data_IF_241521500297
#
_entry.id   IF_241521500297
#
_cell.length_a   1.000
_cell.length_b   1.000
_cell.length_c   1.000
_cell.angle_alpha   90.00
_cell.angle_beta   90.00
_cell.angle_gamma   90.00
#
_symmetry.space_group_name_H-M   'P 1'
#
loop_
_entity.id
_entity.type
_entity.pdbx_description
1 polymer ?
#
# COMPACT_ATOMS: atom_id res chain seq x y z
N UNK A 1 17.02 -11.60 -0.02
CA UNK A 1 17.96 -10.68 0.12
C UNK A 1 17.71 -9.44 1.01
N UNK A 2 16.85 -9.26 1.73
CA UNK A 2 16.76 -8.24 2.58
C UNK A 2 17.17 -8.67 4.34
N UNK A 3 16.53 -9.97 4.32
CA UNK A 3 17.35 -10.67 5.05
C UNK A 3 19.28 -11.12 5.57
N UNK A 4 19.69 -11.06 4.07
CA UNK A 4 21.06 -11.31 3.91
C UNK A 4 21.48 -10.01 4.01
N UNK A 5 21.21 -9.01 4.09
CA UNK A 5 22.19 -7.62 4.08
C UNK A 5 22.11 -7.11 2.33
N UNK A 6 21.68 -7.62 1.86
CA UNK A 6 22.26 -7.65 0.10
C UNK A 6 21.14 -6.20 -0.10
N UNK A 7 20.92 -5.33 0.20
CA UNK A 7 20.44 -4.32 -0.01
C UNK A 7 19.90 -4.08 -1.81
N UNK A 8 21.40 -4.21 -2.38
CA UNK A 8 21.62 -3.84 -3.88
C UNK A 8 19.88 -4.38 -4.58
N UNK A 9 20.46 -6.22 -4.53
CA UNK A 9 20.11 -7.09 -4.88
C UNK A 9 18.20 -6.60 -4.47
N UNK A 10 17.98 -5.96 -3.34
CA UNK A 10 16.26 -6.41 -2.69
C UNK A 10 16.26 -5.36 -3.85
N UNK A 11 16.77 -4.14 -4.19
CA UNK A 11 16.39 -3.01 -4.55
C UNK A 11 16.41 -3.14 -5.75
N UNK A 12 17.02 -3.83 -6.78
CA UNK A 12 16.93 -4.17 -8.28
C UNK A 12 15.98 -5.00 -8.58
N UNK A 13 15.47 -6.23 -7.10
CA UNK A 13 13.88 -6.69 -7.36
C UNK A 13 12.74 -6.18 -6.99
N UNK A 14 12.78 -5.61 -5.63
CA UNK A 14 11.32 -4.61 -5.96
C UNK A 14 11.05 -3.40 -6.53
N UNK A 15 12.37 -2.92 -7.13
CA UNK A 15 12.11 -2.07 -8.61
C UNK A 15 11.71 -2.67 -10.32
N UNK A 16 12.52 -3.83 -10.28
CA UNK A 16 11.65 -4.97 -10.94
C UNK A 16 10.42 -5.88 -11.04
N UNK A 17 10.12 -5.68 -10.42
CA UNK A 17 8.55 -6.33 -9.70
C UNK A 17 7.94 -4.93 -9.70
N UNK A 18 7.70 -3.81 -9.02
CA UNK A 18 6.87 -2.76 -9.37
C UNK A 18 6.85 -2.24 -11.17
N UNK A 19 7.80 -2.45 -11.63
CA UNK A 19 7.93 -2.19 -13.03
C UNK A 19 6.99 -2.93 -13.68
N UNK A 20 7.47 -4.42 -13.51
CA UNK A 20 6.60 -5.83 -14.07
C UNK A 20 5.08 -5.40 -13.65
N UNK A 21 4.81 -5.20 -12.84
CA UNK A 21 3.32 -4.98 -11.75
C UNK A 21 2.86 -3.65 -12.72
N UNK A 22 3.40 -2.38 -12.74
CA UNK A 22 2.94 -1.12 -13.48
C UNK A 22 2.74 -1.59 -14.91
N UNK A 23 4.23 -2.53 -15.75
CA UNK A 23 3.75 -2.90 -17.19
C UNK A 23 2.68 -3.94 -17.53
N UNK A 24 2.40 -4.84 -16.82
CA UNK A 24 1.33 -5.69 -16.76
C UNK A 24 -0.21 -5.00 -16.81
N UNK A 25 -0.16 -4.20 -15.49
CA UNK A 25 -0.97 -3.50 -15.37
C UNK A 25 -1.42 -2.47 -16.82
N UNK A 26 -0.50 -1.82 -17.68
CA UNK A 26 -0.71 -1.01 -18.63
C UNK A 26 -1.13 -2.00 -19.92
N UNK A 27 -0.87 -3.46 -19.91
CA UNK A 27 -0.88 -4.16 -21.09
C UNK A 27 -2.13 -4.90 -21.02
N UNK A 28 -2.36 -5.00 -19.70
CA UNK A 28 -3.99 -5.98 -19.01
C UNK A 28 -5.19 -4.18 -19.67
N UNK A 29 -4.72 -3.15 -19.77
CA UNK A 29 -5.39 -2.23 -19.75
C UNK A 29 -5.66 -2.14 -20.87
N UNK A 30 -4.75 -2.19 -22.13
CA UNK A 30 -4.77 -2.23 -23.31
C UNK A 30 -5.43 -3.79 -24.02
N UNK A 31 -5.09 -4.55 -23.22
CA UNK A 31 -5.98 -5.94 -24.17
C UNK A 31 -6.94 -5.83 -23.39
N UNK A 32 -8.20 -5.69 -24.03
CA UNK A 32 -9.75 -5.70 -23.62
C UNK A 32 -9.97 -7.26 -22.99
N UNK A 33 -8.99 -8.08 -22.71
CA UNK A 33 -9.45 -9.54 -21.84
C UNK A 33 -8.95 -9.38 -20.10
N UNK A 34 -9.75 -8.52 -19.65
CA UNK A 34 -9.27 -8.64 -18.46
C UNK A 34 -10.36 -9.49 -17.45
N UNK A 35 -9.84 -10.50 -17.47
CA UNK A 35 -10.31 -11.57 -16.50
C UNK A 35 -10.94 -11.20 -14.79
N UNK A 36 -11.96 -11.60 -14.33
CA UNK A 36 -12.43 -11.04 -12.87
C UNK A 36 -11.76 -11.07 -12.10
N UNK A 37 -10.63 -12.24 -11.81
CA UNK A 37 -9.54 -12.91 -10.90
C UNK A 37 -8.37 -12.17 -11.42
N UNK A 38 -7.86 -12.12 -12.32
CA UNK A 38 -6.46 -10.88 -12.69
C UNK A 38 -6.77 -9.60 -12.12
N UNK A 39 -7.98 -9.22 -12.59
CA UNK A 39 -8.45 -7.74 -12.11
C UNK A 39 -8.13 -7.74 -10.22
N UNK A 40 -8.44 -8.50 -9.80
CA UNK A 40 -8.12 -8.93 -7.99
C UNK A 40 -7.61 -9.19 -7.68
N UNK A 41 -6.40 -10.24 -7.96
CA UNK A 41 -5.18 -10.69 -7.67
C UNK A 41 -3.86 -9.62 -8.04
N UNK A 42 -3.81 -8.96 -8.65
CA UNK A 42 -2.80 -7.47 -9.24
C UNK A 42 -2.64 -6.62 -7.52
N UNK A 43 -4.00 -6.39 -7.97
CA UNK A 43 -4.00 -5.30 -6.34
C UNK A 43 -3.79 -6.18 -4.97
N UNK A 44 -3.70 -7.71 -4.94
CA UNK A 44 -3.41 -7.92 -3.60
C UNK A 44 -2.08 -8.43 -3.78
N UNK A 45 -1.66 -8.36 -4.71
CA UNK A 45 0.17 -9.16 -4.44
C UNK A 45 0.52 -7.38 -4.29
N UNK A 46 -0.19 -6.61 -5.50
CA UNK A 46 1.38 -5.23 -4.67
C UNK A 46 0.92 -5.12 -3.39
N UNK A 47 0.05 -4.89 -2.42
CA UNK A 47 -0.66 -4.94 -1.06
C UNK A 47 0.28 -6.08 -0.72
N UNK A 48 0.41 -7.11 -0.52
CA UNK A 48 1.24 -8.40 0.13
C UNK A 48 2.62 -7.88 0.00
N UNK A 49 3.41 -7.11 -1.22
CA UNK A 49 4.60 -6.79 -1.16
C UNK A 49 4.89 -5.85 -0.40
N UNK A 50 4.28 -4.94 -0.74
CA UNK A 50 4.35 -3.60 0.58
C UNK A 50 4.18 -3.71 1.90
N UNK A 51 3.09 -4.85 2.25
CA UNK A 51 2.86 -5.18 3.81
C UNK A 51 4.60 -6.06 4.04
N UNK A 52 4.91 -6.96 3.23
CA UNK A 52 6.12 -7.77 3.35
C UNK A 52 7.43 -6.85 3.56
N UNK A 53 7.78 -5.80 2.47
CA UNK A 53 8.72 -4.61 2.86
C UNK A 53 8.64 -4.32 3.61
N UNK A 54 7.63 -3.31 4.13
CA UNK A 54 7.13 -2.73 5.87
C UNK A 54 7.90 -3.45 6.77
N UNK A 55 7.25 -4.85 6.95
CA UNK A 55 7.76 -5.86 8.28
C UNK A 55 9.28 -6.15 7.70
N UNK A 56 9.84 -6.46 6.77
CA UNK A 56 11.11 -6.87 6.75
C UNK A 56 12.22 -5.83 6.86
N UNK A 57 11.69 -4.62 6.47
CA UNK A 57 12.57 -3.62 6.99
C UNK A 57 12.11 -3.07 8.46
N UNK A 58 11.30 -3.35 9.16
CA UNK A 58 11.28 -2.60 10.72
C UNK A 58 12.06 -3.99 11.04
N UNK A 59 11.94 -5.06 10.59
CA UNK A 59 13.10 -6.36 11.33
C UNK A 59 14.61 -6.33 11.05
N UNK A 60 14.76 -5.50 10.43
CA UNK A 60 15.91 -4.74 10.10
C UNK A 60 16.36 -3.37 10.70
N UNK A 61 15.75 -3.20 11.50
CA UNK A 61 15.12 -1.82 11.88
C UNK A 61 15.65 -0.40 11.67
N UNK A 62 15.37 -0.57 10.31
CA UNK A 62 15.55 0.50 9.11
C UNK A 62 14.51 1.48 9.20
N UNK A 63 12.97 0.81 9.74
CA UNK A 63 12.06 1.67 10.04
C UNK A 63 11.31 1.18 11.20
N UNK A 64 11.06 2.74 12.27
CA UNK A 64 10.43 2.40 13.72
C UNK A 64 9.44 1.68 13.39
N UNK A 65 8.72 0.20 14.59
CA UNK A 65 7.89 -0.80 14.60
C UNK A 65 6.51 0.06 13.96
N UNK A 66 6.18 1.16 15.14
CA UNK A 66 4.94 1.63 15.17
C UNK A 66 4.95 2.39 13.81
N UNK A 67 5.66 2.45 12.64
CA UNK A 67 5.34 3.38 11.30
C UNK A 67 4.74 2.17 10.82
N UNK A 68 5.15 0.64 10.67
CA UNK A 68 4.72 -0.65 10.08
C UNK A 68 3.45 -0.94 10.82
N UNK A 69 2.92 -0.36 11.90
CA UNK A 69 1.65 -0.60 12.98
C UNK A 69 0.87 0.04 12.12
N UNK A 70 0.92 1.16 12.08
CA UNK A 70 0.10 2.71 11.20
C UNK A 70 -0.29 2.45 9.66
N UNK A 71 0.71 1.32 8.73
CA UNK A 71 0.50 1.07 7.53
C UNK A 71 -0.16 -0.05 7.43
N UNK A 72 0.04 -0.93 8.20
CA UNK A 72 -0.51 -2.31 8.21
C UNK A 72 -2.29 -2.04 8.92
N UNK A 73 -2.38 -1.33 9.99
CA UNK A 73 -3.47 -1.16 10.30
C UNK A 73 -4.44 -0.22 9.51
N UNK A 74 -3.82 0.37 9.09
CA UNK A 74 -5.21 1.35 7.65
C UNK A 74 -5.22 0.03 6.69
N UNK A 75 -5.08 -0.47 6.52
CA UNK A 75 -4.40 -1.54 5.29
C UNK A 75 -6.00 -2.59 5.49
N UNK A 76 -5.78 -3.33 7.08
CA UNK A 76 -6.90 -4.17 7.58
C UNK A 76 -8.17 -3.39 7.50
N UNK A 77 -8.67 -1.94 8.40
CA UNK A 77 -9.80 -1.45 8.22
C UNK A 77 -10.22 -1.04 6.74
N UNK A 78 -9.25 -0.78 5.89
CA UNK A 78 -10.47 -0.68 4.53
C UNK A 78 -10.75 -2.54 3.94
N UNK A 79 -9.50 -3.55 4.50
CA UNK A 79 -9.91 -4.75 3.60
C UNK A 79 -11.78 -5.45 4.69
N UNK A 80 -11.79 -5.16 6.17
CA UNK A 80 -12.63 -5.38 7.01
C UNK A 80 -14.03 -4.30 6.48
N UNK A 81 -13.76 -3.05 6.54
CA UNK A 81 -15.14 -2.70 6.18
C UNK A 81 -14.96 -3.10 4.76
N UNK A 82 -14.43 -3.27 3.68
CA UNK A 82 -15.11 -3.71 2.34
C UNK A 82 -15.77 -4.91 2.08
N UNK A 83 -14.83 -6.04 3.32
CA UNK A 83 -15.90 -7.28 3.32
C UNK A 83 -17.66 -7.01 3.92
N UNK A 84 -17.34 -6.10 4.93
CA UNK A 84 -18.74 -5.47 5.61
C UNK A 84 -19.58 -4.77 4.59
N UNK A 85 -19.24 -4.19 3.47
CA UNK A 85 -20.14 -4.14 2.52
C UNK A 85 -20.73 -5.22 1.55
N UNK A 86 -19.87 -5.75 1.16
CA UNK A 86 -20.18 -6.85 0.67
C UNK A 86 -21.15 -8.42 1.14
N UNK A 87 -20.57 -8.36 2.34
CA UNK A 87 -21.73 -9.36 3.20
C UNK A 87 -22.61 -8.51 3.59
N UNK A 88 -23.49 -7.62 3.75
CA UNK A 88 -24.23 -6.70 4.34
C UNK A 88 -25.19 -6.15 3.08
N UNK A 89 -24.67 -5.88 2.36
CA UNK A 89 -25.47 -4.92 0.94
C UNK A 89 -24.66 -5.66 -0.71
N UNK A 90 -26.14 -6.25 -1.26
CA UNK A 90 -25.80 -6.98 -2.50
C UNK A 90 -25.17 -5.59 -3.67
N UNK A 91 -25.58 -4.26 -3.58
CA UNK A 91 -25.56 -3.60 -4.33
C UNK A 91 -24.71 -2.17 -4.43
N UNK A 92 -23.42 -2.60 -3.60
CA UNK A 92 -23.03 -0.96 -3.42
C UNK A 92 -21.35 -1.29 -4.57
N UNK A 93 -21.80 -0.27 -5.67
CA UNK A 93 -20.16 -0.33 -6.23
C UNK A 93 -19.64 0.36 -5.54
N UNK A 94 -18.21 -0.26 -4.52
CA UNK A 94 -17.52 0.24 -4.08
C UNK A 94 -16.53 1.34 -4.56
N UNK A 95 -17.11 2.22 -4.58
CA UNK A 95 -15.63 3.38 -5.91
C UNK A 95 -14.44 3.76 -5.24
N UNK A 96 -13.02 3.27 -5.63
CA UNK A 96 -11.53 3.44 -5.17
C UNK A 96 -11.62 4.64 -4.73
N UNK A 97 -11.24 4.99 -3.42
CA UNK A 97 -11.13 6.60 -3.09
C UNK A 97 -9.89 7.01 -3.69
N UNK A 98 -9.84 7.73 -3.99
CA UNK A 98 -8.47 8.46 -4.40
C UNK A 98 -7.77 8.96 -3.66
N UNK A 99 -7.59 9.08 -2.04
CA UNK A 99 -6.78 8.96 -1.21
C UNK A 99 -6.55 7.63 -1.19
N UNK A 100 -7.19 6.36 -1.03
CA UNK A 100 -6.21 5.04 -0.75
C UNK A 100 -5.21 5.00 -1.93
N UNK A 101 -5.07 5.36 -3.09
CA UNK A 101 -4.32 5.43 -4.44
C UNK A 101 -2.57 6.22 -3.78
N UNK A 102 -3.28 7.40 -3.70
CA UNK A 102 -2.46 8.34 -3.59
C UNK A 102 -1.36 8.12 -1.85
N UNK A 103 -1.88 7.11 -0.77
CA UNK A 103 -1.65 6.77 0.55
C UNK A 103 -0.48 5.61 0.05
N UNK A 104 -0.85 4.15 -0.96
CA UNK A 104 0.34 3.59 -1.80
C UNK A 104 1.26 3.65 -2.29
N UNK A 105 0.89 5.26 -3.08
CA UNK A 105 2.18 6.09 -4.04
C UNK A 105 3.13 6.70 -3.06
N UNK A 106 2.90 7.23 -2.20
CA UNK A 106 3.37 7.63 -0.66
C UNK A 106 4.26 6.20 -0.19
N UNK A 107 3.84 5.36 -0.02
CA UNK A 107 4.21 4.11 0.69
C UNK A 107 5.49 3.47 -0.27
N UNK A 108 5.21 3.40 -1.31
CA UNK A 108 6.18 2.77 -2.88
C UNK A 108 7.42 3.92 -2.81
N UNK A 109 7.38 5.19 -3.01
CA UNK A 109 8.07 6.31 -3.23
C UNK A 109 8.75 6.06 -2.02
N UNK A 110 8.53 5.99 -0.77
CA UNK A 110 9.33 5.96 0.61
C UNK A 110 10.17 4.50 0.90
N UNK A 111 10.01 3.40 0.47
CA UNK A 111 10.56 2.32 0.36
C UNK A 111 11.53 2.45 -0.92
N UNK A 112 10.97 3.31 -2.17
CA UNK A 112 12.59 3.55 -2.97
C UNK A 112 13.45 4.14 -2.39
N UNK A 113 12.68 5.42 -2.02
CA UNK A 113 14.06 6.06 -1.77
C UNK A 113 14.90 5.49 -0.04
N UNK A 114 14.17 5.15 0.67
CA UNK A 114 14.75 4.16 1.98
C UNK A 114 15.77 3.28 1.30
N UNK A 115 15.95 2.42 0.55
CA UNK A 115 16.36 1.16 0.26
C UNK A 115 17.70 1.90 -1.40
N UNK A 116 17.43 3.46 -2.09
CA UNK A 116 18.45 3.98 -2.70
C UNK A 116 19.07 4.54 -1.82
N UNK A 117 18.97 5.24 -0.61
CA UNK A 117 19.78 5.73 0.22
C UNK A 117 20.59 4.81 1.18
N UNK A 118 19.88 3.35 1.57
CA UNK A 118 20.76 2.33 1.99
C UNK A 118 21.84 2.08 1.33
N UNK A 119 21.65 1.91 -0.38
CA UNK A 119 22.77 1.47 -1.23
C UNK A 119 23.62 2.88 -1.62
N UNK A 120 23.38 4.09 -1.59
CA UNK A 120 24.20 4.57 -1.91
C UNK A 120 25.18 4.91 -0.75
N UNK A 121 24.87 4.71 0.46
CA UNK A 121 25.52 5.29 1.80
C UNK A 121 25.35 6.33 2.57
N UNK A 122 24.02 7.37 2.04
CA UNK A 122 23.65 8.29 2.35
C UNK A 122 22.53 8.63 4.03
N UNK A 123 22.73 9.41 4.45
CA UNK A 123 22.50 9.42 5.88
C UNK A 123 20.53 8.82 5.80
N UNK A 124 19.79 8.26 6.48
CA UNK A 124 18.34 7.60 6.24
C UNK A 124 17.96 8.79 6.85
N UNK A 125 18.49 9.88 7.56
CA UNK A 125 17.40 10.80 8.44
C UNK A 125 17.28 12.35 7.22
N UNK A 126 18.08 12.10 6.31
CA UNK A 126 17.53 12.76 5.07
C UNK A 126 15.80 12.71 4.65
N UNK A 127 15.57 11.45 4.85
CA UNK A 127 14.00 10.69 4.28
C UNK A 127 12.95 10.76 5.54
N UNK A 128 13.51 10.79 6.81
CA UNK A 128 12.43 11.33 7.94
C UNK A 128 11.28 12.33 7.66
N UNK A 129 11.53 13.34 6.45
CA UNK A 129 10.42 14.05 6.42
C UNK A 129 9.11 13.77 5.22
N UNK A 130 9.69 13.11 4.46
CA UNK A 130 9.02 11.55 3.46
C UNK A 130 8.33 10.90 4.83
N UNK A 131 8.51 10.36 5.65
CA UNK A 131 8.19 9.42 6.65
C UNK A 131 7.09 10.09 6.97
N UNK A 132 6.98 11.12 7.57
CA UNK A 132 6.21 11.93 8.17
C UNK A 132 5.12 12.49 7.41
N UNK A 133 5.37 12.95 6.08
CA UNK A 133 4.15 12.99 4.64
C UNK A 133 3.28 11.58 4.51
N UNK A 134 4.08 10.75 4.84
CA UNK A 134 3.78 9.25 3.78
C UNK A 134 2.92 8.73 5.71
N UNK A 135 2.94 8.50 6.63
CA UNK A 135 2.29 8.50 7.83
C UNK A 135 0.84 9.62 7.40
N UNK A 136 1.13 10.63 8.12
CA UNK A 136 0.12 11.95 7.75
C UNK A 136 -1.33 11.62 6.87
N UNK A 137 -0.77 11.37 5.28
CA UNK A 137 -1.52 11.23 4.15
C UNK A 137 -2.24 9.46 4.67
N UNK A 138 -1.16 8.02 5.40
CA UNK A 138 -1.82 6.92 5.89
C UNK A 138 -3.10 7.02 6.75
N UNK A 139 -2.41 8.18 8.00
CA UNK A 139 -3.57 7.88 8.92
C UNK A 139 -4.72 8.89 8.70
N UNK A 140 -5.17 10.24 7.67
CA UNK A 140 -5.79 10.65 6.83
C UNK A 140 -7.01 9.86 5.70
N UNK A 141 -6.27 8.95 5.14
CA UNK A 141 -7.17 8.17 4.46
C UNK A 141 -7.38 6.95 5.64
N UNK A 142 -6.94 6.31 6.45
CA UNK A 142 -7.87 5.65 7.20
C UNK A 142 -9.29 6.14 7.98
N UNK A 143 -8.85 7.85 8.12
CA UNK A 143 -10.19 7.87 8.85
C UNK A 143 -11.16 8.71 7.70
N UNK A 144 -10.93 8.88 6.67
CA UNK A 144 -11.55 9.12 5.81
C UNK A 144 -12.32 7.78 5.59
N UNK A 145 -11.65 6.24 5.15
CA UNK A 145 -12.78 5.35 4.76
C UNK A 145 -13.53 5.30 5.79
N UNK A 146 -13.26 5.21 7.52
CA UNK A 146 -14.01 4.93 8.64
C UNK A 146 -15.25 6.38 8.60
N UNK A 147 -14.70 7.45 8.21
CA UNK A 147 -15.70 8.40 8.12
C UNK A 147 -17.05 8.00 6.85
N UNK A 148 -16.54 7.52 5.73
CA UNK A 148 -17.31 7.14 4.33
C UNK A 148 -17.87 5.74 5.29
N UNK A 149 -17.40 4.74 5.68
CA UNK A 149 -18.12 4.12 6.87
C UNK A 149 -19.01 4.41 7.45
N UNK A 150 -19.19 4.97 8.67
CA UNK A 150 -19.98 5.36 9.00
C UNK A 150 -21.22 6.11 8.69
N UNK A 151 -21.32 6.74 7.23
CA UNK A 151 -21.91 7.57 6.57
C UNK A 151 -23.04 6.40 5.69
N UNK A 152 -22.57 5.82 4.99
CA UNK A 152 -22.96 4.43 4.54
C UNK A 152 -24.15 3.64 5.32
N UNK A 153 -23.72 3.55 6.75
CA UNK A 153 -24.42 2.74 7.32
C UNK A 153 -25.76 3.49 7.77
N UNK A 154 -25.16 4.80 8.36
CA UNK A 154 -26.73 5.94 8.86
C UNK A 154 -27.58 6.55 7.75
N UNK A 155 -27.03 6.29 6.27
CA UNK A 155 -28.32 6.38 5.62
C UNK A 155 -28.69 5.34 4.95
N UNK A 156 -28.21 4.00 5.74
CA UNK A 156 -29.51 2.68 5.15
C UNK A 156 -30.23 2.86 6.40
N UNK A 157 -30.32 3.26 7.69
CA UNK A 157 -31.51 3.24 8.29
C UNK A 157 -33.07 3.97 8.47
N UNK A 158 -32.42 5.00 6.87
CA UNK A 158 -33.74 5.76 6.59
C UNK A 158 -34.38 4.92 5.46
#
# INVERSE_FOLDING_TARGET
>A
FLVYKYYGYAFAIFLLAGISDGLDGFIARSSKQKTKLGTFLDPMADKLLLTASFVTLTALHLIPVWVSIIVISRDIIIIIGALMLILFQDDLKVSPSLTGKATTLFQILYIVLLLLFIVTGKSIDNIKPIMWIMIVITIASGAQYIYLWFKLLNTNEK
#
